data_IF_468668775630
#
_entry.id   IF_468668775630
#
_cell.length_a   1.000
_cell.length_b   1.000
_cell.length_c   1.000
_cell.angle_alpha   90.00
_cell.angle_beta   90.00
_cell.angle_gamma   90.00
#
_symmetry.space_group_name_H-M   'P 1'
#
loop_
_entity.id
_entity.type
_entity.pdbx_description
1 polymer ?
#
# COMPACT_ATOMS: atom_id res chain seq x y z
N UNK A 1 32.01 -10.59 -43.00
CA UNK A 1 30.69 -10.50 -43.26
C UNK A 1 29.58 -11.32 -42.82
N UNK A 2 29.23 -11.35 -41.30
CA UNK A 2 27.88 -10.34 -41.27
C UNK A 2 26.72 -11.43 -41.01
N UNK A 3 26.73 -11.93 -39.86
CA UNK A 3 25.11 -11.50 -39.16
C UNK A 3 25.39 -11.16 -37.55
N UNK A 4 25.45 -10.04 -37.49
CA UNK A 4 26.01 -9.50 -35.94
C UNK A 4 24.32 -8.32 -35.77
N UNK A 5 23.05 -8.84 -36.33
CA UNK A 5 22.35 -8.18 -36.59
C UNK A 5 20.97 -7.79 -35.57
N UNK A 6 21.10 -9.30 -35.11
CA UNK A 6 20.06 -9.91 -34.44
C UNK A 6 20.11 -9.44 -32.80
N UNK A 7 21.05 -9.07 -32.67
CA UNK A 7 21.58 -8.61 -31.25
C UNK A 7 21.48 -6.74 -31.02
N UNK A 8 20.70 -6.35 -31.78
CA UNK A 8 20.70 -5.40 -32.02
C UNK A 8 19.12 -4.38 -31.85
N UNK A 9 18.26 -5.16 -31.44
CA UNK A 9 17.02 -4.99 -31.41
C UNK A 9 16.46 -4.99 -29.66
N UNK A 10 17.34 -4.73 -29.00
CA UNK A 10 16.86 -3.82 -27.88
C UNK A 10 16.89 -2.36 -28.12
N UNK A 11 15.60 -1.98 -28.74
CA UNK A 11 15.28 -0.77 -28.88
C UNK A 11 15.80 -0.66 -27.57
N UNK A 12 15.66 0.98 -27.28
CA UNK A 12 15.08 1.99 -26.19
C UNK A 12 13.84 1.86 -26.08
N UNK A 13 13.54 0.80 -24.59
CA UNK A 13 12.21 0.97 -24.24
C UNK A 13 11.86 2.20 -23.41
N UNK A 14 11.82 3.08 -23.19
CA UNK A 14 11.43 4.39 -22.92
C UNK A 14 10.37 4.48 -21.71
N UNK A 15 11.23 4.55 -20.73
CA UNK A 15 10.21 5.06 -19.28
C UNK A 15 9.15 6.43 -19.67
N UNK A 16 7.78 5.89 -19.29
CA UNK A 16 6.85 7.60 -19.86
C UNK A 16 6.48 7.80 -17.96
N UNK A 17 6.85 8.83 -18.03
CA UNK A 17 6.40 10.13 -16.60
C UNK A 17 5.12 10.38 -16.73
N UNK A 18 3.98 10.31 -16.28
CA UNK A 18 2.51 11.56 -16.09
C UNK A 18 2.32 11.43 -14.94
N UNK A 19 2.24 13.05 -14.87
CA UNK A 19 1.84 13.93 -13.96
C UNK A 19 0.02 14.12 -14.25
N UNK A 20 -0.84 13.34 -13.50
CA UNK A 20 -2.05 13.54 -13.88
C UNK A 20 -2.72 14.59 -12.98
N UNK A 21 -2.45 15.21 -11.95
CA UNK A 21 -2.75 16.12 -11.21
C UNK A 21 -1.61 16.71 -10.19
N UNK A 22 -1.56 17.34 -9.74
CA UNK A 22 -0.83 17.57 -8.52
C UNK A 22 -0.73 16.79 -7.19
N UNK A 23 -1.59 15.83 -7.24
CA UNK A 23 -1.35 15.03 -6.34
C UNK A 23 -1.10 13.62 -6.96
N UNK A 24 -0.98 13.26 -8.35
CA UNK A 24 -0.43 11.62 -8.94
C UNK A 24 -0.04 12.12 -10.43
N UNK A 25 1.49 11.05 -10.25
CA UNK A 25 2.73 11.04 -10.38
C UNK A 25 2.59 9.81 -11.05
N UNK A 26 2.42 9.20 -12.22
CA UNK A 26 2.30 7.67 -12.91
C UNK A 26 3.80 7.66 -13.69
N UNK A 27 4.65 6.24 -13.42
CA UNK A 27 5.41 6.12 -14.09
C UNK A 27 4.97 4.99 -14.97
N UNK A 28 5.13 4.58 -16.22
CA UNK A 28 4.82 3.81 -16.93
C UNK A 28 5.78 2.88 -18.07
N UNK A 29 5.69 1.52 -18.70
CA UNK A 29 6.78 1.00 -19.16
C UNK A 29 6.26 0.22 -19.83
N UNK A 30 6.58 0.34 -21.06
CA UNK A 30 5.69 -0.57 -22.32
C UNK A 30 4.42 -0.47 -22.49
N UNK A 31 3.41 0.33 -22.07
CA UNK A 31 2.02 0.98 -22.18
C UNK A 31 1.66 0.11 -20.68
N UNK A 32 2.13 -0.49 -19.74
CA UNK A 32 2.13 -0.67 -18.12
C UNK A 32 2.59 -0.06 -16.89
N UNK A 33 1.64 0.21 -16.39
CA UNK A 33 1.64 1.20 -14.96
C UNK A 33 2.95 0.37 -14.34
N UNK A 34 3.91 0.97 -13.98
CA UNK A 34 5.12 0.30 -13.06
C UNK A 34 4.87 1.08 -11.53
N UNK A 35 4.74 2.22 -11.60
CA UNK A 35 4.41 2.83 -9.79
C UNK A 35 3.57 3.88 -9.99
N UNK A 36 2.56 4.71 -9.42
CA UNK A 36 2.03 5.38 -8.28
C UNK A 36 2.29 6.21 -7.49
N UNK A 37 2.69 7.76 -7.40
CA UNK A 37 3.23 8.01 -6.60
C UNK A 37 1.95 9.23 -6.15
N UNK A 38 1.47 9.22 -4.57
CA UNK A 38 0.16 10.07 -4.29
C UNK A 38 0.64 10.41 -2.76
N UNK A 39 -0.07 11.66 -2.39
CA UNK A 39 -0.38 12.99 -0.90
C UNK A 39 -1.43 12.25 0.05
N UNK A 40 -2.33 11.34 -1.40
CA UNK A 40 -3.73 11.39 -0.46
C UNK A 40 -4.81 10.23 -1.95
N UNK A 41 -5.60 9.46 -0.89
CA UNK A 41 -6.46 8.95 -2.15
C UNK A 41 -7.48 9.40 -2.44
N UNK A 42 -7.63 9.86 -3.87
CA UNK A 42 -8.84 10.71 -4.61
C UNK A 42 -9.18 9.55 -5.19
N UNK A 43 -10.65 9.56 -5.60
CA UNK A 43 -11.37 9.25 -6.78
C UNK A 43 -10.33 8.70 -7.46
N UNK A 44 -9.77 9.79 -8.16
CA UNK A 44 -8.46 9.27 -9.47
C UNK A 44 -7.37 8.73 -9.51
N UNK A 45 -7.05 8.49 -8.26
CA UNK A 45 -6.13 7.53 -7.64
C UNK A 45 -6.82 6.04 -7.65
N UNK A 46 -7.73 5.97 -6.94
CA UNK A 46 -8.15 4.50 -6.83
C UNK A 46 -8.82 4.26 -8.00
N UNK A 47 -9.90 5.07 -9.65
CA UNK A 47 -9.53 4.00 -10.84
C UNK A 47 -8.13 4.36 -11.46
N UNK A 48 -6.98 4.51 -11.06
CA UNK A 48 -6.11 4.36 -11.44
C UNK A 48 -5.28 3.10 -10.85
N UNK A 49 -5.38 2.89 -9.64
CA UNK A 49 -5.30 1.44 -9.02
C UNK A 49 -6.32 0.48 -9.63
N UNK A 50 -7.38 0.63 -9.60
CA UNK A 50 -8.45 -0.47 -10.37
C UNK A 50 -7.77 -0.98 -11.78
N UNK A 51 -7.96 0.11 -12.87
CA UNK A 51 -7.38 0.09 -13.54
C UNK A 51 -5.66 -0.45 -14.14
N UNK A 52 -4.80 -0.32 -12.75
CA UNK A 52 -3.37 -0.86 -12.66
C UNK A 52 -3.77 -2.61 -12.45
N UNK A 53 -4.42 -3.00 -11.37
CA UNK A 53 -4.82 -3.99 -10.82
C UNK A 53 -5.35 -4.89 -12.00
N UNK A 54 -6.71 -4.49 -12.42
CA UNK A 54 -7.30 -4.97 -14.38
C UNK A 54 -6.65 -5.48 -15.05
N UNK A 55 -5.45 -4.55 -15.66
CA UNK A 55 -4.79 -4.80 -16.59
C UNK A 55 -3.42 -6.00 -16.53
N UNK A 56 -2.92 -6.02 -15.57
CA UNK A 56 -1.92 -6.91 -14.67
C UNK A 56 -2.77 -8.39 -14.52
N UNK A 57 -4.12 -8.24 -13.85
CA UNK A 57 -4.40 -9.87 -13.23
C UNK A 57 -5.14 -10.12 -14.58
N UNK A 58 -6.06 -9.33 -15.68
CA UNK A 58 -6.47 -9.69 -17.03
C UNK A 58 -5.52 -10.24 -17.62
N UNK A 59 -4.42 -9.64 -18.24
CA UNK A 59 -3.28 -9.97 -18.52
C UNK A 59 -2.93 -11.56 -17.96
N UNK A 60 -2.57 -11.66 -16.94
CA UNK A 60 -2.85 -13.03 -16.23
C UNK A 60 -3.94 -14.36 -16.30
N UNK A 61 -4.56 -13.40 -16.82
CA UNK A 61 -5.91 -14.35 -16.98
C UNK A 61 -6.66 -15.07 -15.46
N UNK A 62 -6.14 -14.46 -14.33
CA UNK A 62 -7.09 -14.14 -13.14
C UNK A 62 -7.48 -12.87 -12.87
N UNK A 63 -9.05 -12.60 -13.43
CA UNK A 63 -9.07 -11.45 -13.63
C UNK A 63 -10.43 -11.72 -11.80
N UNK A 64 -10.64 -12.54 -11.42
CA UNK A 64 -11.54 -12.95 -10.10
C UNK A 64 -10.65 -12.07 -8.69
N UNK A 65 -9.16 -11.90 -9.21
CA UNK A 65 -8.46 -11.48 -8.41
C UNK A 65 -8.44 -10.22 -7.91
N UNK A 66 -8.97 -9.33 -9.04
CA UNK A 66 -8.86 -8.09 -9.31
C UNK A 66 -9.38 -7.33 -7.79
N UNK A 67 -11.02 -7.66 -7.73
CA UNK A 67 -11.87 -6.76 -6.23
C UNK A 67 -10.51 -7.03 -5.12
N UNK A 68 -10.20 -8.21 -4.81
CA UNK A 68 -9.52 -8.46 -3.75
C UNK A 68 -8.25 -7.70 -3.43
N UNK A 69 -7.36 -7.97 -4.75
CA UNK A 69 -6.44 -6.97 -5.00
C UNK A 69 -6.06 -5.53 -5.12
N UNK A 70 -7.12 -4.80 -5.54
CA UNK A 70 -8.04 -3.90 -5.40
C UNK A 70 -8.01 -3.04 -4.14
N UNK A 71 -8.50 -4.02 -3.41
CA UNK A 71 -8.96 -3.44 -2.00
C UNK A 71 -8.07 -3.44 -1.17
N UNK A 72 -7.50 -4.18 -1.35
CA UNK A 72 -6.02 -4.76 -0.39
C UNK A 72 -4.64 -3.23 -0.59
N UNK A 73 -4.80 -2.81 -1.69
CA UNK A 73 -3.84 -2.48 -2.37
C UNK A 73 -5.14 -0.12 -1.55
N UNK A 74 -5.72 -0.52 -1.99
CA UNK A 74 -6.28 0.71 -1.56
C UNK A 74 -6.32 1.36 0.05
N UNK A 75 -6.78 -0.45 0.43
CA UNK A 75 -6.19 -0.14 1.91
C UNK A 75 -5.34 0.31 2.55
N UNK A 76 -4.26 -0.11 2.00
CA UNK A 76 -2.44 0.33 2.34
C UNK A 76 -2.43 1.39 1.87
N UNK A 77 -2.91 1.64 0.44
CA UNK A 77 -1.96 2.93 0.34
C UNK A 77 -3.30 4.55 1.35
N UNK A 78 -4.58 4.37 1.67
CA UNK A 78 -4.68 4.74 2.92
C UNK A 78 -4.40 5.13 4.04
N UNK A 79 -3.74 3.85 4.69
CA UNK A 79 -2.90 3.64 5.89
C UNK A 79 -1.54 4.27 5.59
N UNK A 80 -1.32 4.44 4.40
CA UNK A 80 0.36 4.93 4.04
C UNK A 80 0.34 6.65 4.14
N UNK A 81 -1.32 7.08 3.26
CA UNK A 81 -1.07 8.59 3.47
C UNK A 81 -1.48 8.88 4.60
N UNK A 82 -2.46 8.42 5.93
CA UNK A 82 -2.70 8.49 6.83
C UNK A 82 -0.98 8.66 7.63
N UNK A 83 -0.52 7.63 8.09
CA UNK A 83 0.92 8.10 8.49
C UNK A 83 1.50 9.23 8.11
N UNK A 84 1.55 9.91 7.33
CA UNK A 84 2.05 11.05 6.83
C UNK A 84 1.60 12.14 7.07
N UNK A 85 0.11 12.07 7.23
CA UNK A 85 -0.61 13.12 7.61
C UNK A 85 -0.65 13.37 8.66
N UNK A 86 -0.72 12.38 9.83
CA UNK A 86 -0.36 12.63 11.35
C UNK A 86 0.76 12.81 11.29
N UNK A 87 1.97 12.44 10.77
CA UNK A 87 3.16 13.91 11.17
C UNK A 87 2.96 15.53 11.45
N UNK A 88 2.37 15.71 10.01
CA UNK A 88 1.47 16.84 10.20
C UNK A 88 0.93 17.32 11.33
N UNK A 89 -0.09 16.40 11.11
CA UNK A 89 -0.99 17.11 12.34
C UNK A 89 -0.62 17.09 14.05
N UNK A 90 0.59 16.28 14.08
CA UNK A 90 0.91 16.07 15.54
C UNK A 90 2.15 17.17 15.52
N UNK A 91 2.87 17.56 14.64
CA UNK A 91 3.65 19.00 14.53
C UNK A 91 2.83 20.41 14.59
N UNK A 92 2.03 19.76 13.61
CA UNK A 92 1.15 21.59 14.15
C UNK A 92 0.33 21.74 15.64
N UNK A 93 0.12 20.50 16.15
CA UNK A 93 -0.70 20.38 17.48
C UNK A 93 0.57 20.64 18.94
N UNK A 94 1.92 20.52 18.09
CA UNK A 94 3.10 20.63 19.55
C UNK A 94 3.04 19.41 20.02
N UNK A 95 2.62 17.96 19.77
CA UNK A 95 2.36 16.75 20.39
C UNK A 95 3.52 16.14 19.76
N UNK A 96 4.35 15.09 21.03
CA UNK A 96 5.29 14.31 20.57
C UNK A 96 4.24 13.01 20.37
N UNK A 97 5.21 12.60 19.09
CA UNK A 97 4.46 11.38 18.16
C UNK A 97 5.76 10.07 19.49
N UNK A 98 6.68 10.52 19.56
CA UNK A 98 7.04 9.30 20.93
C UNK A 98 6.70 9.91 22.19
N UNK A 99 5.87 10.47 22.82
CA UNK A 99 5.48 10.62 23.93
C UNK A 99 4.44 9.70 23.77
N UNK A 100 4.08 8.78 24.53
CA UNK A 100 2.62 7.68 24.39
C UNK A 100 1.25 8.60 24.98
N UNK A 101 1.44 9.44 25.86
CA UNK A 101 0.33 10.55 26.53
C UNK A 101 0.05 11.51 24.85
N UNK A 102 0.74 12.27 24.46
CA UNK A 102 0.34 12.58 23.12
C UNK A 102 0.20 11.88 22.58
N UNK A 103 0.48 10.88 21.96
CA UNK A 103 0.36 9.96 20.85
C UNK A 103 -1.22 9.25 20.80
N UNK A 104 -1.90 9.05 22.08
CA UNK A 104 -3.52 8.53 22.70
C UNK A 104 -4.01 10.02 22.03
N UNK A 105 -3.71 11.17 22.74
CA UNK A 105 -4.55 12.27 22.42
C UNK A 105 -4.65 12.59 20.92
N UNK A 106 -3.45 12.53 20.13
CA UNK A 106 -3.43 13.25 19.12
C UNK A 106 -3.46 12.00 18.04
N UNK A 107 -3.80 11.08 18.30
CA UNK A 107 -4.61 10.07 17.15
C UNK A 107 -5.53 10.14 17.84
N UNK A 108 -6.29 10.34 18.74
CA UNK A 108 -7.70 10.70 19.20
C UNK A 108 -8.39 11.79 18.65
N UNK A 109 -7.56 12.87 18.32
CA UNK A 109 -8.26 14.00 17.80
C UNK A 109 -8.09 14.33 16.41
N UNK A 110 -7.07 13.45 15.88
CA UNK A 110 -6.77 13.03 14.01
C UNK A 110 -8.21 12.14 14.03
N UNK A 111 -8.32 11.23 14.72
CA UNK A 111 -9.52 10.33 14.22
C UNK A 111 -10.35 11.04 14.17
N UNK A 112 -10.79 11.79 15.13
CA UNK A 112 -12.63 12.71 15.23
C UNK A 112 -12.55 14.13 14.21
N UNK A 113 -11.34 14.05 13.41
CA UNK A 113 -11.29 15.33 13.20
C UNK A 113 -11.56 14.60 11.37
N UNK A 114 -11.42 13.71 11.18
CA UNK A 114 -10.87 12.96 10.18
C UNK A 114 -12.32 13.02 8.99
N UNK A 115 -12.09 13.84 7.46
CA UNK A 115 -13.21 14.08 6.66
C UNK A 115 -12.55 13.95 5.86
N UNK A 116 -12.93 14.33 4.46
CA UNK A 116 -12.69 14.22 3.26
C UNK A 116 -11.76 15.59 3.08
N UNK A 117 -12.58 16.75 3.32
CA UNK A 117 -11.82 17.92 3.57
C UNK A 117 -10.49 18.11 4.37
N UNK A 118 -10.37 17.39 5.57
CA UNK A 118 -8.92 17.09 6.11
C UNK A 118 -7.82 16.18 5.73
N UNK A 119 -8.78 15.47 4.77
CA UNK A 119 -7.88 14.77 4.01
C UNK A 119 -7.34 15.19 2.92
N UNK A 120 -7.84 15.94 2.07
CA UNK A 120 -7.33 17.46 1.21
C UNK A 120 -6.60 18.23 1.38
N UNK A 121 -6.99 18.73 2.83
CA UNK A 121 -5.46 19.54 3.25
C UNK A 121 -4.29 18.99 3.78
N UNK A 122 -4.27 17.95 4.35
CA UNK A 122 -3.45 17.16 4.67
C UNK A 122 -2.78 16.57 4.08
N UNK A 123 -3.31 15.99 2.97
CA UNK A 123 -2.54 15.89 1.22
C UNK A 123 -1.78 16.88 0.77
N UNK A 124 -2.16 18.39 0.85
CA UNK A 124 -2.13 19.33 0.36
C UNK A 124 -0.52 19.26 1.02
N UNK A 125 -0.45 19.48 2.25
CA UNK A 125 0.53 19.73 3.19
C UNK A 125 1.80 18.48 3.70
N UNK A 126 1.16 17.24 2.58
CA UNK A 126 1.93 16.46 2.66
C UNK A 126 2.85 16.97 1.70
N UNK A 127 2.35 16.81 0.55
CA UNK A 127 3.14 17.40 -0.82
C UNK A 127 3.86 18.39 -0.43
N UNK A 128 3.57 19.10 0.38
CA UNK A 128 4.56 20.16 0.42
C UNK A 128 5.80 20.57 0.86
N UNK A 129 5.52 18.95 2.37
CA UNK A 129 6.34 18.80 3.08
C UNK A 129 7.56 17.65 2.90
N UNK A 130 7.04 16.80 1.40
CA UNK A 130 7.75 15.85 0.17
C UNK A 130 7.19 14.65 1.20
N UNK A 131 6.32 14.47 1.85
CA UNK A 131 5.88 13.10 2.44
C UNK A 131 4.93 12.40 0.94
N UNK A 132 4.65 11.29 0.65
CA UNK A 132 4.53 10.22 -0.23
C UNK A 132 3.80 8.96 0.17
N UNK A 133 3.05 8.51 -0.70
CA UNK A 133 3.04 7.23 -0.90
C UNK A 133 3.12 6.65 -2.21
N UNK A 134 4.13 5.44 -2.01
CA UNK A 134 4.59 5.36 -4.05
C UNK A 134 4.27 3.90 -3.65
N UNK A 135 2.89 3.45 -4.55
CA UNK A 135 2.20 2.39 -4.91
C UNK A 135 3.17 1.72 -6.31
N UNK A 136 4.02 0.54 -6.09
CA UNK A 136 5.06 -0.16 -7.35
C UNK A 136 4.56 -1.18 -7.59
N UNK A 137 4.24 -1.97 -8.51
CA UNK A 137 3.87 -2.84 -9.49
C UNK A 137 5.23 -3.88 -10.06
N UNK A 138 5.31 -4.77 -9.49
CA UNK A 138 6.21 -5.66 -10.11
C UNK A 138 5.43 -7.47 -10.82
N UNK A 139 5.38 -7.64 -11.52
CA UNK A 139 4.63 -8.71 -12.08
C UNK A 139 5.36 -9.58 -13.17
N UNK A 140 5.21 -10.68 -13.54
CA UNK A 140 5.16 -11.40 -14.13
C UNK A 140 4.91 -12.89 -14.74
N UNK A 141 4.26 -13.58 -15.61
CA UNK A 141 3.68 -14.93 -15.63
C UNK A 141 3.58 -15.21 -14.20
N UNK A 142 4.83 -15.89 -13.58
CA UNK A 142 4.25 -16.20 -12.46
C UNK A 142 3.62 -15.67 -10.93
N UNK A 143 3.65 -14.31 -11.51
CA UNK A 143 2.66 -13.43 -9.92
C UNK A 143 2.98 -11.96 -9.69
N UNK A 144 2.60 -11.54 -9.61
CA UNK A 144 2.69 -10.17 -9.21
C UNK A 144 2.90 -9.70 -7.56
N UNK A 145 3.78 -8.72 -7.47
CA UNK A 145 4.07 -8.25 -6.28
C UNK A 145 3.93 -6.46 -6.13
N UNK A 146 2.91 -5.91 -5.15
CA UNK A 146 2.78 -4.98 -5.17
C UNK A 146 3.77 -4.47 -3.76
N UNK A 147 4.19 -3.04 -3.82
CA UNK A 147 4.41 -2.28 -2.28
C UNK A 147 3.90 -1.55 -2.32
N UNK A 148 3.20 -0.80 -1.50
CA UNK A 148 2.67 0.59 -1.00
C UNK A 148 4.15 1.01 0.28
N UNK A 149 4.64 1.96 -0.48
CA UNK A 149 5.57 2.67 0.51
C UNK A 149 5.46 3.83 1.44
N UNK A 150 5.54 4.52 2.24
CA UNK A 150 5.37 5.98 3.02
C UNK A 150 6.35 6.05 3.28
N UNK A 151 7.08 7.66 2.99
CA UNK A 151 8.38 8.35 3.44
C UNK A 151 8.24 8.48 4.78
N UNK A 152 7.43 7.98 5.85
CA UNK A 152 7.02 8.88 7.76
C UNK A 152 8.11 7.34 8.08
N UNK A 153 9.06 7.81 8.99
CA UNK A 153 9.74 6.86 9.99
C UNK A 153 8.58 5.93 10.79
N UNK A 154 8.73 5.14 10.86
CA UNK A 154 7.15 4.36 12.29
C UNK A 154 7.30 5.10 13.45
N UNK A 155 6.75 5.46 14.38
CA UNK A 155 6.81 5.44 16.10
C UNK A 155 6.97 3.55 16.58
N UNK A 156 7.25 3.63 17.75
CA UNK A 156 7.33 2.64 18.53
C UNK A 156 5.92 1.98 18.67
N UNK A 157 4.91 3.21 19.02
CA UNK A 157 3.75 3.11 19.32
C UNK A 157 2.83 2.69 18.01
N UNK A 158 3.50 3.10 16.75
CA UNK A 158 2.33 2.98 15.94
C UNK A 158 3.32 1.43 15.34
N UNK A 159 4.42 1.00 15.61
CA UNK A 159 4.89 -0.43 15.22
C UNK A 159 4.43 -1.44 16.10
N UNK A 160 4.11 -1.07 17.15
CA UNK A 160 3.14 -2.00 18.34
C UNK A 160 1.96 -2.59 18.34
N UNK A 161 1.19 -1.07 17.40
CA UNK A 161 -0.22 -0.93 16.98
C UNK A 161 -0.73 -1.87 15.94
N UNK A 162 0.49 -1.85 15.36
CA UNK A 162 0.43 -2.37 13.85
C UNK A 162 0.46 -4.18 13.78
N UNK A 163 1.61 -4.62 14.70
CA UNK A 163 1.52 -5.67 15.40
C UNK A 163 0.58 -6.37 16.04
N UNK A 164 0.02 -5.62 16.87
CA UNK A 164 -1.13 -6.33 17.56
C UNK A 164 -1.95 -6.18 16.35
N UNK A 165 -2.73 -5.53 15.57
CA UNK A 165 -3.60 -5.56 14.60
C UNK A 165 -3.15 -6.89 13.53
N UNK A 166 -2.05 -7.09 13.32
CA UNK A 166 -1.83 -7.97 12.37
C UNK A 166 -1.82 -8.89 13.35
N UNK A 167 -1.56 -9.93 14.60
CA UNK A 167 -1.82 -10.53 15.52
C UNK A 167 -3.45 -11.44 15.51
N UNK A 168 -4.25 -9.72 15.59
CA UNK A 168 -5.53 -10.37 15.35
C UNK A 168 -6.33 -10.78 14.36
N UNK A 169 -5.76 -10.14 13.35
CA UNK A 169 -5.78 -10.34 11.89
C UNK A 169 -5.87 -12.02 12.00
N UNK A 170 -4.67 -12.49 12.18
CA UNK A 170 -4.50 -14.04 11.84
C UNK A 170 -5.06 -15.13 12.42
N UNK A 171 -5.91 -14.44 13.65
CA UNK A 171 -6.77 -15.68 14.57
C UNK A 171 -8.05 -15.48 13.64
N UNK A 172 -8.52 -14.68 12.85
CA UNK A 172 -9.66 -14.83 12.67
C UNK A 172 -9.70 -15.95 11.18
N UNK A 173 -10.82 -16.70 10.68
CA UNK A 173 -10.43 -18.07 9.88
C UNK A 173 -11.62 -17.23 8.84
N UNK A 174 -12.35 -16.54 9.21
CA UNK A 174 -13.36 -16.13 8.02
C UNK A 174 -14.17 -14.84 8.14
N UNK A 175 -14.12 -14.28 7.19
CA UNK A 175 -14.71 -13.01 6.64
C UNK A 175 -15.96 -11.96 7.57
N UNK A 176 -17.04 -13.28 7.94
CA UNK A 176 -18.20 -12.82 8.54
C UNK A 176 -18.15 -13.02 10.30
N UNK A 177 -16.99 -13.82 10.68
CA UNK A 177 -16.89 -13.46 11.94
C UNK A 177 -16.20 -12.45 12.43
N UNK A 178 -14.84 -11.85 11.71
CA UNK A 178 -14.83 -10.90 12.15
C UNK A 178 -15.67 -9.37 11.59
N UNK A 179 -16.73 -9.68 10.44
CA UNK A 179 -17.91 -8.43 10.70
C UNK A 179 -18.43 -8.68 11.99
N UNK A 180 -18.37 -9.85 12.60
CA UNK A 180 -19.88 -9.90 13.89
C UNK A 180 -19.15 -9.50 14.94
N UNK A 181 -17.77 -9.73 14.95
CA UNK A 181 -17.00 -9.34 16.14
C UNK A 181 -16.35 -7.98 16.03
N UNK A 182 -16.52 -7.13 15.17
CA UNK A 182 -16.17 -5.72 14.73
C UNK A 182 -17.30 -4.91 14.29
N UNK A 183 -18.65 -5.35 14.67
CA UNK A 183 -20.14 -4.58 13.96
C UNK A 183 -19.53 -3.15 14.66
N UNK A 184 -20.13 -3.07 16.11
CA UNK A 184 -19.36 -1.65 16.68
C UNK A 184 -17.85 -0.97 16.35
N UNK A 185 -17.12 -1.70 15.53
CA UNK A 185 -15.66 -0.90 15.39
C UNK A 185 -16.06 -0.24 14.27
N UNK A 186 -16.18 1.75 14.30
CA UNK A 186 -16.04 2.11 12.75
C UNK A 186 -14.50 1.96 12.17
N UNK A 187 -14.61 2.25 10.75
CA UNK A 187 -13.98 1.69 10.25
C UNK A 187 -12.57 3.09 10.37
N UNK A 188 -11.16 2.34 10.73
CA UNK A 188 -10.25 2.59 11.45
C UNK A 188 -9.99 2.69 12.82
N UNK A 189 -10.87 1.65 13.45
CA UNK A 189 -9.57 1.16 14.38
C UNK A 189 -8.79 0.24 14.38
N UNK A 190 -8.59 0.14 13.27
CA UNK A 190 -7.08 -1.15 12.61
C UNK A 190 -7.49 -2.04 12.29
N UNK A 191 -9.02 -2.36 12.24
CA UNK A 191 -10.07 -3.45 11.13
C UNK A 191 -9.23 -3.64 9.79
N UNK A 192 -8.46 -2.46 8.61
CA UNK A 192 -7.88 -2.91 7.55
C UNK A 192 -7.15 -3.63 7.50
N UNK A 193 -5.81 -3.74 8.44
CA UNK A 193 -5.02 -4.98 8.40
C UNK A 193 -5.46 -6.30 8.67
N UNK A 194 -6.22 -6.51 9.06
CA UNK A 194 -7.19 -7.89 9.38
C UNK A 194 -7.50 -8.06 8.74
N UNK A 195 -8.49 -7.31 7.76
CA UNK A 195 -8.82 -7.61 6.59
C UNK A 195 -8.41 -8.01 5.45
N UNK A 196 -7.02 -7.12 5.28
CA UNK A 196 -6.27 -7.99 4.43
C UNK A 196 -5.55 -9.14 4.75
N UNK A 197 -5.26 -9.73 5.76
CA UNK A 197 -5.18 -10.98 5.75
C UNK A 197 -5.93 -12.38 5.70
N UNK A 198 -7.58 -12.07 6.17
CA UNK A 198 -8.69 -12.33 6.09
C UNK A 198 -9.21 -12.22 4.22
N UNK A 199 -8.89 -11.42 3.76
CA UNK A 199 -9.46 -11.81 2.10
C UNK A 199 -7.87 -12.60 1.53
N UNK A 200 -6.76 -12.28 1.96
CA UNK A 200 -6.03 -12.89 1.61
C UNK A 200 -6.21 -15.03 1.54
N UNK A 201 -6.85 -15.13 2.94
CA UNK A 201 -7.28 -16.95 3.15
C UNK A 201 -8.24 -16.74 2.77
N UNK A 202 -9.53 -16.21 1.91
CA UNK A 202 -10.30 -16.22 1.50
C UNK A 202 -9.99 -16.34 -0.23
N UNK A 203 -9.02 -16.00 -0.43
CA UNK A 203 -8.62 -16.21 -2.06
C UNK A 203 -7.63 -17.59 -2.04
N UNK A 204 -7.70 -18.40 -0.93
CA UNK A 204 -6.53 -19.15 -0.57
C UNK A 204 -5.13 -19.08 -0.85
N UNK A 205 -4.63 -18.03 -0.66
CA UNK A 205 -3.26 -17.39 -0.48
C UNK A 205 -2.79 -17.57 0.93
N UNK A 206 -1.73 -17.81 1.12
CA UNK A 206 -0.80 -18.07 2.16
C UNK A 206 -1.02 -16.36 2.57
N UNK A 207 -1.21 -16.20 3.72
CA UNK A 207 -0.89 -14.24 4.71
C UNK A 207 0.52 -14.51 4.66
N UNK A 208 1.42 -15.55 5.01
CA UNK A 208 2.45 -14.92 4.90
C UNK A 208 3.49 -14.35 3.85
N UNK A 209 2.99 -14.06 2.39
CA UNK A 209 2.69 -13.23 1.46
C UNK A 209 2.65 -11.77 1.48
N UNK A 210 1.97 -11.46 2.85
CA UNK A 210 1.53 -10.34 3.16
C UNK A 210 3.21 -9.98 4.09
N UNK A 211 3.63 -8.72 4.05
CA UNK A 211 4.60 -8.54 5.29
C UNK A 211 4.43 -6.58 5.26
N UNK A 212 4.92 -6.13 6.78
CA UNK A 212 5.37 -4.80 6.48
C UNK A 212 6.98 -4.88 6.61
N UNK A 213 7.44 -4.40 6.01
CA UNK A 213 9.20 -3.86 6.49
C UNK A 213 9.04 -2.46 6.52
N UNK A 214 9.95 -2.58 7.54
CA UNK A 214 10.28 -1.45 8.51
C UNK A 214 11.86 -0.70 8.24
N UNK A 215 11.93 0.35 7.47
CA UNK A 215 13.64 0.98 7.34
C UNK A 215 13.21 2.12 7.61
N UNK A 216 14.88 2.62 8.26
CA UNK A 216 14.88 4.00 8.88
C UNK A 216 14.25 5.26 8.51
N UNK A 217 13.78 5.34 7.17
CA UNK A 217 12.90 6.29 6.73
C UNK A 217 11.62 6.25 6.06
N UNK A 218 11.43 4.69 5.76
CA UNK A 218 10.40 4.24 5.17
C UNK A 218 9.71 3.22 5.64
N UNK A 219 8.14 3.09 5.89
CA UNK A 219 7.72 1.86 5.89
C UNK A 219 7.10 1.07 4.69
N UNK A 220 7.45 0.32 3.95
CA UNK A 220 6.90 -1.01 3.06
C UNK A 220 5.81 -1.54 3.38
N UNK A 221 4.53 -1.51 2.90
CA UNK A 221 3.85 -2.74 2.85
C UNK A 221 3.80 -3.43 1.32
N UNK A 222 4.22 -4.89 1.54
CA UNK A 222 4.51 -5.85 0.49
C UNK A 222 3.67 -6.73 0.89
N UNK A 223 2.53 -7.16 -0.81
CA UNK A 223 1.68 -7.73 -1.28
C UNK A 223 2.16 -8.84 -2.13
N UNK A 224 2.53 -10.00 -2.22
CA UNK A 224 2.67 -11.05 -3.09
C UNK A 224 1.43 -11.98 -3.48
N UNK A 225 1.50 -11.90 -4.84
CA UNK A 225 0.42 -12.75 -4.94
C UNK A 225 1.02 -13.90 -6.18
N UNK A 226 1.18 -14.53 -5.49
CA UNK A 226 1.82 -16.23 -6.38
C UNK A 226 0.70 -16.53 -7.12
N UNK A 227 0.79 -16.68 -8.80
CA UNK A 227 -0.12 -17.00 -9.72
C UNK A 227 0.01 -18.59 -10.09
N UNK A 228 1.29 -18.95 -10.36
CA UNK A 228 1.79 -20.46 -10.77
C UNK A 228 2.80 -20.97 -9.38
N UNK A 229 3.21 -22.13 -9.57
CA UNK A 229 3.71 -22.81 -8.01
C UNK A 229 5.51 -22.53 -8.37
N UNK A 230 5.70 -21.92 -9.37
CA UNK A 230 7.35 -21.21 -10.16
C UNK A 230 7.21 -19.69 -9.07
N UNK A 231 6.41 -19.14 -8.78
CA UNK A 231 6.69 -17.92 -8.17
C UNK A 231 7.87 -18.07 -6.70
N UNK A 232 9.00 -16.76 -7.42
CA UNK A 232 9.51 -16.77 -5.90
C UNK A 232 9.68 -15.24 -5.40
N UNK A 233 9.10 -15.79 -4.17
CA UNK A 233 9.09 -14.61 -3.03
C UNK A 233 10.24 -14.29 -2.67
N UNK A 234 10.37 -12.87 -2.56
CA UNK A 234 11.50 -11.84 -2.32
C UNK A 234 11.54 -12.24 -0.63
N UNK A 235 10.85 -13.25 0.48
CA UNK A 235 11.43 -12.98 1.58
C UNK A 235 12.55 -13.53 2.03
N UNK A 236 13.41 -14.26 1.26
CA UNK A 236 14.92 -14.09 2.03
C UNK A 236 15.84 -13.13 1.51
N UNK A 237 15.07 -12.23 0.55
CA UNK A 237 16.01 -11.20 0.87
C UNK A 237 15.90 -10.09 1.74
N UNK A 238 14.86 -10.05 2.25
CA UNK A 238 14.64 -9.03 3.74
C UNK A 238 15.11 -9.20 4.78
N UNK A 239 15.49 -10.27 5.60
CA UNK A 239 16.34 -11.04 6.37
C UNK A 239 18.33 -10.57 6.11
N UNK A 240 18.67 -9.99 5.28
CA UNK A 240 19.90 -9.96 5.10
C UNK A 240 20.36 -8.69 5.08
N UNK A 241 19.35 -7.83 5.26
CA UNK A 241 19.79 -5.96 5.35
C UNK A 241 19.17 -5.25 6.60
#
# INVERSE_FOLDING_TARGET
MTNKTDSTMFMEMGQEIREISDNIRLTIENGKILSLKTHRITHSVEEHIQKAVGLILDKMTHPTLIPTVYTIIKELAINACKANQKRIFFEEKGLDLNNPSDYEKGVREYKSLFSEKMSELYGQKAQKKGYYCLISFHYSLNGIRIEVTNNAPITQQEEKSLREKLEKGMRYNDIAQFYLDNADNTEGAGIGLALILIMLKGEGIDPSYFRIIIREDVTIARLEIPLTPDFQSLRKQDQKN
#
